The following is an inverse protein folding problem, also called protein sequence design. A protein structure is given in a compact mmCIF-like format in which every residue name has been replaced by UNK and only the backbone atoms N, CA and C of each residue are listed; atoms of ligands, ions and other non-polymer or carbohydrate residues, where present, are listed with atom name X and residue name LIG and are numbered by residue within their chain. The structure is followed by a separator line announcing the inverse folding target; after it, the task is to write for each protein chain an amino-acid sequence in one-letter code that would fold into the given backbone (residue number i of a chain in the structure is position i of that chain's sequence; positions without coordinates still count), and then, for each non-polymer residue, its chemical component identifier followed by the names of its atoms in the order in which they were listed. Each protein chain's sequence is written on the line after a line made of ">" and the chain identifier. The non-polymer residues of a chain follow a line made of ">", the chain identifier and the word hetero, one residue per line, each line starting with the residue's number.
data_IF_168424854610
#
_entry.id   IF_168424854610
#
_cell.length_a   1.000
_cell.length_b   1.000
_cell.length_c   1.000
_cell.angle_alpha   90.00
_cell.angle_beta   90.00
_cell.angle_gamma   90.00
#
_symmetry.space_group_name_H-M   'P 1'
#
loop_
_entity.id
_entity.type
_entity.pdbx_description
1 polymer ?
#
# COMPACT_ATOMS: atom_id res chain seq x y z
N UNK A 1 14.92 -14.66 -9.21
CA UNK A 1 13.36 -14.66 -8.06
C UNK A 1 13.64 -15.69 -7.38
N UNK A 2 13.61 -14.92 -5.78
CA UNK A 2 13.69 -15.91 -4.82
C UNK A 2 12.37 -17.65 -5.02
N UNK A 3 13.05 -18.50 -4.77
CA UNK A 3 12.06 -19.43 -4.55
C UNK A 3 10.95 -19.67 -3.65
N UNK A 4 11.35 -19.26 -2.58
CA UNK A 4 9.77 -19.26 -1.34
C UNK A 4 9.06 -18.01 -1.90
N UNK A 5 9.36 -16.93 -2.27
CA UNK A 5 8.05 -15.93 -3.40
C UNK A 5 7.20 -16.79 -4.23
N UNK A 6 8.13 -17.49 -4.64
CA UNK A 6 7.46 -18.13 -6.16
C UNK A 6 6.15 -19.26 -5.68
N UNK A 7 6.27 -19.79 -4.19
CA UNK A 7 6.22 -20.77 -3.36
C UNK A 7 4.06 -19.62 -2.82
N UNK A 8 4.52 -18.41 -2.85
CA UNK A 8 3.18 -18.19 -2.13
C UNK A 8 2.45 -17.16 -3.21
N UNK A 9 3.25 -17.12 -5.02
CA UNK A 9 2.27 -16.45 -5.85
C UNK A 9 1.03 -17.45 -6.03
N UNK A 10 0.31 -16.75 -6.46
CA UNK A 10 -1.13 -17.26 -7.60
C UNK A 10 -1.43 -16.79 -8.66
N UNK A 11 -1.96 -17.56 -9.80
CA UNK A 11 -2.37 -16.71 -10.86
C UNK A 11 -3.41 -15.98 -10.41
N UNK A 12 -3.26 -14.30 -10.98
CA UNK A 12 -4.80 -13.04 -10.89
C UNK A 12 -5.72 -13.14 -11.90
N UNK A 13 -5.38 -14.33 -12.81
CA UNK A 13 -6.53 -14.57 -14.09
C UNK A 13 -7.57 -15.59 -13.33
N UNK A 14 -6.90 -16.69 -12.85
CA UNK A 14 -7.66 -18.25 -12.49
C UNK A 14 -8.01 -18.17 -11.55
N UNK A 15 -6.95 -17.55 -10.40
CA UNK A 15 -6.64 -17.87 -8.50
C UNK A 15 -5.58 -19.21 -8.44
N UNK A 16 -5.80 -20.01 -9.35
CA UNK A 16 -4.71 -20.52 -9.06
C UNK A 16 -3.24 -21.01 -8.86
N UNK A 17 -2.30 -21.58 -7.69
CA UNK A 17 -1.55 -21.62 -7.48
C UNK A 17 -0.44 -22.41 -8.67
N UNK A 18 -0.62 -23.12 -9.70
CA UNK A 18 -0.12 -23.67 -10.94
C UNK A 18 0.56 -22.85 -12.08
N UNK A 19 1.66 -22.17 -10.71
CA UNK A 19 2.89 -21.48 -11.41
C UNK A 19 4.49 -21.55 -11.76
N UNK A 20 4.73 -21.87 -13.00
CA UNK A 20 6.18 -22.52 -13.33
C UNK A 20 6.96 -21.53 -13.85
N UNK A 21 7.91 -21.31 -13.05
CA UNK A 21 9.49 -20.65 -14.17
C UNK A 21 9.31 -21.18 -15.48
N UNK A 22 9.52 -20.63 -16.36
CA UNK A 22 9.70 -21.03 -17.68
C UNK A 22 11.13 -20.65 -17.87
N UNK A 23 11.77 -20.97 -18.91
CA UNK A 23 13.40 -20.31 -19.39
C UNK A 23 12.99 -18.79 -20.41
N UNK A 24 13.62 -17.48 -20.03
CA UNK A 24 13.25 -16.37 -20.05
C UNK A 24 12.78 -15.41 -19.44
N UNK A 25 13.07 -15.89 -17.79
CA UNK A 25 12.44 -15.11 -17.25
C UNK A 25 10.57 -14.74 -16.95
N UNK A 26 9.90 -15.70 -17.32
CA UNK A 26 8.82 -15.73 -17.46
C UNK A 26 7.57 -16.83 -16.41
N UNK A 27 7.40 -16.48 -15.77
CA UNK A 27 6.30 -17.29 -14.97
C UNK A 27 5.19 -17.62 -15.70
N UNK A 28 4.39 -19.12 -15.72
CA UNK A 28 3.53 -19.37 -17.09
C UNK A 28 2.29 -20.50 -15.65
N UNK A 29 1.08 -19.98 -15.89
CA UNK A 29 -0.04 -20.62 -15.35
C UNK A 29 -0.22 -21.71 -16.47
N UNK A 30 -0.02 -23.51 -15.56
CA UNK A 30 -0.82 -23.96 -16.09
C UNK A 30 -2.07 -24.54 -16.25
N UNK A 31 -2.83 -23.47 -15.35
CA UNK A 31 -4.38 -24.01 -15.44
C UNK A 31 -5.15 -22.99 -16.85
N UNK A 32 -4.02 -22.00 -16.70
CA UNK A 32 -5.00 -20.83 -17.63
C UNK A 32 -4.10 -20.80 -18.66
N UNK A 33 -3.04 -20.95 -18.83
CA UNK A 33 -1.77 -20.49 -20.13
C UNK A 33 -1.42 -19.43 -19.87
N UNK A 34 -1.87 -18.51 -18.71
CA UNK A 34 -1.51 -17.05 -18.70
C UNK A 34 0.06 -16.86 -18.27
N UNK A 35 0.87 -16.02 -18.92
CA UNK A 35 2.11 -15.84 -19.09
C UNK A 35 2.56 -14.59 -17.99
N UNK A 36 3.53 -14.20 -17.28
CA UNK A 36 4.03 -13.29 -16.32
C UNK A 36 4.91 -12.77 -16.71
N UNK A 37 5.67 -11.96 -17.26
CA UNK A 37 7.35 -11.36 -17.50
C UNK A 37 7.88 -10.76 -15.96
N UNK A 38 8.90 -11.81 -16.15
CA UNK A 38 10.02 -11.20 -14.53
C UNK A 38 10.85 -9.99 -15.22
N UNK A 39 10.75 -9.14 -14.58
CA UNK A 39 11.63 -8.41 -15.43
C UNK A 39 12.62 -7.18 -14.20
N UNK A 40 13.92 -7.46 -14.56
CA UNK A 40 14.45 -6.67 -13.20
C UNK A 40 14.58 -7.80 -11.92
N UNK A 41 14.31 -9.36 -12.07
CA UNK A 41 13.79 -9.33 -11.05
C UNK A 41 12.31 -9.42 -10.34
N UNK A 42 11.60 -8.51 -10.81
CA UNK A 42 10.07 -8.18 -10.34
C UNK A 42 9.32 -9.26 -11.01
N UNK A 43 8.50 -10.08 -10.82
CA UNK A 43 7.44 -10.87 -11.49
C UNK A 43 6.26 -9.30 -11.62
N UNK A 44 5.85 -9.54 -13.13
CA UNK A 44 4.69 -8.68 -13.01
C UNK A 44 3.54 -9.39 -13.30
N UNK A 45 2.54 -9.46 -12.12
CA UNK A 45 1.93 -10.49 -11.95
C UNK A 45 0.05 -9.50 -12.62
N UNK A 46 0.46 -8.80 -12.92
CA UNK A 46 -1.08 -7.93 -13.57
C UNK A 46 -2.14 -8.28 -14.48
N UNK A 47 -3.08 -8.40 -14.01
CA UNK A 47 -4.32 -9.04 -15.27
C UNK A 47 -4.15 -8.76 -16.56
N UNK A 48 -4.48 -9.62 -17.45
CA UNK A 48 -4.06 -9.36 -19.02
C UNK A 48 -4.71 -7.99 -19.56
N UNK A 49 -5.88 -7.82 -19.03
CA UNK A 49 -6.36 -6.37 -19.33
C UNK A 49 -5.42 -5.40 -19.02
N UNK A 50 -5.50 -5.29 -18.11
CA UNK A 50 -4.40 -4.27 -17.15
C UNK A 50 -3.21 -4.34 -17.71
N UNK A 51 -2.23 -5.74 -18.07
CA UNK A 51 -1.31 -5.52 -18.43
C UNK A 51 -0.98 -5.02 -20.09
N UNK A 52 -1.99 -5.43 -20.96
CA UNK A 52 -1.72 -4.83 -22.22
C UNK A 52 -2.42 -3.22 -22.46
N UNK A 53 -3.32 -3.00 -21.58
CA UNK A 53 -2.96 -1.24 -21.29
C UNK A 53 -1.77 -0.65 -20.91
N UNK A 54 -1.29 -1.15 -20.22
CA UNK A 54 0.05 -0.36 -19.49
C UNK A 54 0.87 -0.30 -20.81
N UNK A 55 1.11 -1.45 -21.10
CA UNK A 55 2.39 -2.01 -22.70
C UNK A 55 1.91 -0.86 -23.74
N UNK A 56 0.68 -0.84 -23.73
CA UNK A 56 0.14 0.41 -25.11
C UNK A 56 0.74 1.61 -24.97
N UNK A 57 0.84 2.37 -23.60
CA UNK A 57 0.73 3.37 -23.16
C UNK A 57 1.83 3.78 -22.31
N UNK A 58 2.91 3.19 -22.15
CA UNK A 58 4.58 3.78 -21.85
C UNK A 58 4.57 5.28 -23.46
N UNK A 59 4.70 5.32 -24.56
CA UNK A 59 4.57 6.23 -25.10
C UNK A 59 3.13 7.27 -24.68
N UNK A 60 2.23 6.74 -24.51
CA UNK A 60 1.53 7.96 -23.68
C UNK A 60 1.61 8.87 -22.83
N UNK A 61 1.83 7.75 -21.67
CA UNK A 61 2.88 8.53 -20.37
C UNK A 61 3.54 9.08 -20.48
N UNK A 62 4.89 9.38 -21.25
CA UNK A 62 6.01 10.05 -21.60
C UNK A 62 5.23 11.15 -22.64
N UNK A 63 4.30 11.09 -22.82
CA UNK A 63 3.40 12.27 -23.66
C UNK A 63 2.82 13.16 -23.18
N UNK A 64 2.20 12.58 -22.14
CA UNK A 64 1.40 13.04 -21.10
C UNK A 64 1.96 13.95 -19.75
N UNK A 65 3.21 13.17 -19.52
CA UNK A 65 4.41 13.87 -18.61
C UNK A 65 4.55 15.25 -19.42
N UNK A 66 5.18 15.08 -20.43
CA UNK A 66 5.71 16.23 -21.10
C UNK A 66 4.29 16.84 -21.24
N UNK A 67 3.43 17.16 -21.66
CA UNK A 67 1.86 18.05 -21.48
C UNK A 67 1.56 18.80 -20.41
N UNK A 68 2.27 17.61 -18.82
CA UNK A 68 2.17 18.36 -17.47
C UNK A 68 3.18 19.26 -17.29
N UNK A 69 4.16 19.61 -17.97
CA UNK A 69 5.73 19.83 -17.68
C UNK A 69 5.18 20.99 -18.54
N UNK A 70 4.55 21.80 -19.38
CA UNK A 70 4.16 22.59 -20.17
C UNK A 70 2.87 23.14 -19.49
N UNK A 71 1.88 23.21 -18.41
CA UNK A 71 1.02 23.10 -17.69
C UNK A 71 -0.51 22.60 -18.47
N UNK A 72 -0.58 21.59 -19.33
CA UNK A 72 -1.76 21.71 -19.80
C UNK A 72 -2.89 20.35 -19.07
N UNK A 73 -4.24 20.93 -19.51
CA UNK A 73 -5.14 19.89 -18.39
C UNK A 73 -5.25 18.53 -19.42
N UNK A 74 -5.31 17.29 -18.25
CA UNK A 74 -5.33 16.42 -18.62
C UNK A 74 -6.16 15.47 -18.14
N UNK A 75 -7.17 16.08 -17.26
CA UNK A 75 -8.63 15.62 -17.77
C UNK A 75 -9.45 14.89 -18.97
N UNK A 76 -9.47 14.00 -18.37
CA UNK A 76 -10.85 13.52 -19.51
C UNK A 76 -9.74 12.70 -20.65
N UNK A 77 -9.00 11.61 -20.79
CA UNK A 77 -8.56 11.52 -21.87
C UNK A 77 -7.71 9.89 -22.46
N UNK A 78 -8.60 9.09 -21.42
CA UNK A 78 -9.01 7.53 -21.61
C UNK A 78 -9.99 6.89 -20.35
N UNK A 79 -10.19 5.67 -20.11
CA UNK A 79 -10.79 5.07 -19.75
C UNK A 79 -10.34 5.44 -17.84
N UNK A 80 -11.22 4.99 -16.95
CA UNK A 80 -11.38 5.76 -15.88
C UNK A 80 -10.11 4.93 -14.72
N UNK A 81 -9.68 3.76 -15.32
CA UNK A 81 -9.19 3.07 -14.95
C UNK A 81 -7.47 3.19 -15.10
N UNK A 82 -7.63 3.17 -16.28
CA UNK A 82 -6.24 3.56 -16.95
C UNK A 82 -5.35 5.43 -16.78
N UNK A 83 -7.03 6.37 -16.60
CA UNK A 83 -6.70 7.79 -16.19
C UNK A 83 -5.64 7.43 -14.72
N UNK A 84 -6.30 6.75 -13.98
CA UNK A 84 -6.15 6.62 -12.72
C UNK A 84 -4.80 6.26 -12.20
N UNK A 85 -4.53 4.82 -13.33
CA UNK A 85 -2.91 4.12 -12.73
C UNK A 85 -1.93 5.62 -13.35
N UNK A 86 -2.64 6.21 -14.49
CA UNK A 86 -1.85 7.31 -15.21
C UNK A 86 -1.19 8.04 -13.67
N UNK A 87 -2.68 8.41 -13.38
CA UNK A 87 -2.40 9.70 -11.88
C UNK A 87 -1.13 9.01 -10.99
N UNK A 88 -1.35 7.87 -10.59
CA UNK A 88 -0.51 7.18 -9.96
C UNK A 88 0.84 7.09 -10.37
N UNK A 89 1.24 6.56 -11.16
CA UNK A 89 2.17 6.81 -11.61
C UNK A 89 2.72 8.23 -12.02
N UNK A 90 2.35 9.57 -12.44
CA UNK A 90 2.40 10.51 -12.24
C UNK A 90 2.84 11.08 -10.70
N UNK A 91 2.42 10.70 -10.19
CA UNK A 91 2.11 11.56 -8.28
C UNK A 91 3.61 10.68 -8.22
N UNK A 92 4.10 9.68 -8.35
CA UNK A 92 4.87 9.13 -7.93
C UNK A 92 6.00 9.84 -8.54
N UNK A 93 6.23 10.01 -10.12
CA UNK A 93 7.36 10.67 -10.62
C UNK A 93 7.36 12.61 -10.30
N UNK A 94 6.40 12.92 -9.67
CA UNK A 94 6.13 14.24 -9.31
C UNK A 94 6.56 14.55 -8.09
N UNK A 95 6.19 13.49 -6.92
CA UNK A 95 6.62 13.60 -6.03
C UNK A 95 8.03 12.91 -5.67
N UNK A 96 8.91 12.48 -6.45
CA UNK A 96 10.52 12.41 -6.79
C UNK A 96 11.15 13.57 -6.84
N UNK A 97 10.61 14.29 -8.15
CA UNK A 97 11.16 15.12 -8.92
C UNK A 97 11.06 16.78 -7.68
N UNK A 98 9.75 16.69 -6.52
CA UNK A 98 9.61 17.68 -6.23
C UNK A 98 10.26 17.46 -4.53
N UNK A 99 10.06 16.28 -3.77
CA UNK A 99 10.48 15.80 -3.07
C UNK A 99 12.23 16.23 -2.73
N UNK A 100 13.04 15.80 -3.70
CA UNK A 100 14.76 15.41 -3.85
C UNK A 100 15.11 16.85 -4.53
N UNK A 101 14.13 18.03 -5.36
CA UNK A 101 14.64 19.18 -5.64
C UNK A 101 14.39 20.49 -5.17
N UNK A 102 13.70 20.65 -3.63
CA UNK A 102 13.58 21.30 -3.04
C UNK A 102 14.73 20.55 -1.40
N UNK A 103 15.64 21.06 -1.15
CA UNK A 103 15.99 20.53 -0.04
C UNK A 103 14.96 20.93 1.37
N UNK A 104 14.51 22.15 1.50
CA UNK A 104 14.21 22.27 2.62
C UNK A 104 12.75 21.55 2.92
N UNK A 105 11.87 21.39 1.72
CA UNK A 105 10.98 20.40 1.73
C UNK A 105 11.06 18.58 1.99
N UNK A 106 12.35 18.61 1.58
CA UNK A 106 12.53 16.91 1.49
C UNK A 106 13.11 16.60 3.05
N UNK A 107 13.64 17.80 3.25
CA UNK A 107 14.06 17.16 4.85
C UNK A 107 12.96 17.39 5.81
N UNK A 108 11.85 18.30 5.60
CA UNK A 108 10.33 18.03 6.20
C UNK A 108 9.25 16.91 6.24
N UNK A 109 9.44 16.62 4.78
CA UNK A 109 9.03 15.35 4.89
C UNK A 109 9.65 13.94 4.87
N UNK A 110 11.26 14.11 4.85
CA UNK A 110 11.81 12.67 5.55
C UNK A 110 11.46 12.36 6.75
N UNK A 111 11.55 13.74 7.46
CA UNK A 111 11.23 13.75 8.94
C UNK A 111 9.96 13.16 9.23
N UNK A 112 8.90 13.38 8.52
CA UNK A 112 7.62 12.74 8.76
C UNK A 112 7.86 11.48 8.33
N UNK A 113 7.96 11.09 7.23
CA UNK A 113 7.88 9.70 6.91
C UNK A 113 8.67 9.04 7.84
N UNK A 114 9.96 9.10 8.53
CA UNK A 114 10.47 8.40 9.12
C UNK A 114 10.11 8.14 10.13
N UNK A 115 9.32 8.98 11.19
CA UNK A 115 8.59 9.24 12.02
C UNK A 115 7.42 8.05 12.52
N UNK A 116 6.67 7.88 11.11
CA UNK A 116 5.14 7.56 10.64
C UNK A 116 6.08 5.80 10.73
N UNK A 117 6.65 5.99 9.51
CA UNK A 117 7.55 4.31 9.52
C UNK A 117 8.09 4.04 10.31
N UNK A 118 8.78 4.13 11.31
CA UNK A 118 9.33 3.52 13.18
C UNK A 118 7.91 3.46 13.29
N UNK A 119 6.91 4.36 13.65
CA UNK A 119 5.88 3.91 14.40
C UNK A 119 4.91 2.56 14.27
N UNK A 120 4.57 2.60 12.55
CA UNK A 120 4.14 1.56 11.98
C UNK A 120 4.75 0.26 12.23
N UNK A 121 6.56 0.06 12.00
CA UNK A 121 7.44 -0.99 12.40
C UNK A 121 7.22 -1.74 13.19
N UNK A 122 7.34 -0.34 14.53
CA UNK A 122 6.84 -1.07 15.89
C UNK A 122 5.58 -1.41 16.26
N UNK A 123 4.44 -0.55 15.91
CA UNK A 123 3.37 -1.24 16.10
C UNK A 123 3.05 -3.04 15.03
N UNK A 124 3.68 -3.09 14.23
CA UNK A 124 3.41 -4.55 13.33
C UNK A 124 4.39 -5.68 14.47
N UNK A 125 5.70 -4.94 14.46
CA UNK A 125 6.33 -6.10 16.03
C UNK A 125 5.49 -6.36 16.85
N UNK A 126 4.91 -5.17 17.62
CA UNK A 126 3.84 -5.91 18.69
C UNK A 126 2.89 -6.51 18.78
N UNK A 127 1.73 -6.11 17.53
CA UNK A 127 0.97 -6.77 17.08
C UNK A 127 1.12 -8.20 16.68
N UNK A 128 1.89 -8.61 16.00
CA UNK A 128 2.35 -9.70 15.07
C UNK A 128 3.23 -10.46 16.37
N UNK A 129 3.38 -9.87 17.60
CA UNK A 129 4.71 -10.94 18.52
C UNK A 129 5.86 -11.26 18.06
N UNK A 130 6.46 -10.38 17.18
CA UNK A 130 7.54 -10.24 16.63
C UNK A 130 7.45 -10.44 14.63
N UNK A 131 8.36 -10.21 14.30
CA UNK A 131 8.24 -10.69 13.16
C UNK A 131 9.19 -11.51 12.38
N UNK A 132 10.01 -11.61 13.27
CA UNK A 132 10.95 -12.71 12.75
C UNK A 132 10.14 -14.01 12.53
N UNK A 133 10.72 -14.71 10.88
CA UNK A 133 10.52 -15.40 10.54
C UNK A 133 8.67 -15.59 10.21
N UNK A 134 8.23 -14.81 9.95
CA UNK A 134 7.10 -14.09 9.55
C UNK A 134 6.72 -13.33 7.89
N UNK A 135 5.56 -13.96 7.42
CA UNK A 135 5.89 -13.60 6.16
C UNK A 135 4.92 -12.20 6.07
N UNK A 136 4.81 -11.33 5.42
CA UNK A 136 4.32 -10.15 5.65
C UNK A 136 4.54 -9.53 4.35
N UNK A 137 3.13 -9.35 3.84
CA UNK A 137 2.90 -8.34 2.77
C UNK A 137 2.75 -7.07 2.62
N UNK A 138 3.22 -6.29 2.14
CA UNK A 138 2.78 -4.70 2.12
C UNK A 138 2.58 -4.73 0.80
N UNK A 139 0.81 -4.15 1.27
CA UNK A 139 0.10 -3.73 -0.05
C UNK A 139 0.53 -2.41 -0.47
N UNK A 140 0.49 -2.38 -1.67
CA UNK A 140 0.61 -1.06 -2.31
C UNK A 140 2.04 0.46 -1.22
N UNK A 141 3.35 -0.71 -1.65
CA UNK A 141 4.09 -0.40 -1.25
C UNK A 141 5.19 0.48 -1.91
N UNK A 142 4.94 1.11 -2.88
CA UNK A 142 5.68 1.90 -3.45
C UNK A 142 7.20 1.90 -3.44
N UNK A 143 8.00 2.95 -2.89
CA UNK A 143 9.07 2.50 -2.58
C UNK A 143 9.76 2.68 -0.92
N UNK A 144 8.96 2.53 -0.16
CA UNK A 144 9.07 3.03 1.30
C UNK A 144 9.77 1.90 1.71
N UNK A 145 11.00 2.11 1.92
CA UNK A 145 12.31 1.49 2.25
C UNK A 145 12.15 2.26 3.76
N UNK A 146 11.65 2.94 4.46
CA UNK A 146 11.68 3.03 5.95
C UNK A 146 10.60 2.42 6.22
N UNK A 147 10.06 1.36 5.75
CA UNK A 147 9.11 0.30 6.42
C UNK A 147 10.09 -0.97 6.14
N UNK A 148 9.73 -1.20 4.77
CA UNK A 148 10.36 -2.09 4.09
C UNK A 148 11.39 -3.18 4.66
N UNK A 149 12.68 -2.51 4.92
CA UNK A 149 14.30 -2.80 5.12
C UNK A 149 14.24 -2.81 6.49
N UNK A 150 14.06 -2.22 7.04
CA UNK A 150 13.56 -2.57 9.12
C UNK A 150 13.09 -3.67 9.67
N UNK A 151 11.75 -4.25 8.62
CA UNK A 151 11.08 -5.38 8.93
C UNK A 151 11.95 -6.41 8.56
N UNK A 152 12.47 -6.61 7.28
CA UNK A 152 13.94 -7.54 6.63
C UNK A 152 14.68 -7.57 7.98
N UNK A 153 15.42 -6.78 8.16
CA UNK A 153 15.78 -6.69 9.28
C UNK A 153 15.48 -6.93 10.04
N UNK A 154 14.56 -7.42 10.74
CA UNK A 154 14.17 -7.83 11.82
C UNK A 154 13.62 -9.32 11.73
N UNK A 155 14.03 -9.76 10.47
CA UNK A 155 13.82 -11.07 10.19
C UNK A 155 12.71 -11.60 9.69
N UNK A 156 11.87 -10.59 8.72
CA UNK A 156 10.40 -11.15 8.39
C UNK A 156 10.94 -11.39 6.65
N UNK A 157 9.95 -12.59 6.31
CA UNK A 157 10.15 -12.68 4.80
C UNK A 157 9.02 -11.37 4.38
N UNK A 158 10.13 -10.59 3.82
CA UNK A 158 8.08 -9.35 3.36
C UNK A 158 8.35 -9.64 1.87
N UNK A 159 6.80 -9.38 1.41
CA UNK A 159 6.97 -9.34 0.17
C UNK A 159 6.33 -7.95 0.26
N UNK A 160 6.47 -7.27 -0.88
CA UNK A 160 6.62 -5.90 -1.12
C UNK A 160 5.69 -5.99 -2.91
N UNK A 161 4.25 -5.69 -2.32
CA UNK A 161 3.39 -5.44 -4.23
C UNK A 161 2.89 -4.18 -3.94
N UNK A 162 3.16 -3.26 -5.66
CA UNK A 162 2.53 -1.84 -5.96
C UNK A 162 2.31 -2.63 -7.14
N UNK A 163 1.92 -1.63 -7.88
CA UNK A 163 1.18 -1.46 -9.75
C UNK A 163 2.87 -1.05 -10.38
N UNK A 164 2.82 0.17 -9.62
CA UNK A 164 4.26 1.11 -10.18
C UNK A 164 5.79 0.21 -10.06
N UNK A 165 5.45 -0.25 -11.12
CA UNK A 165 7.01 -1.62 -11.59
C UNK A 165 8.80 -0.13 -10.86
N UNK A 166 8.49 0.62 -11.91
CA UNK A 166 9.55 1.91 -11.41
C UNK A 166 9.86 2.43 -9.64
N UNK A 167 8.85 2.38 -9.31
CA UNK A 167 8.60 2.26 -7.84
C UNK A 167 9.61 0.96 -6.78
N UNK A 168 9.24 -0.17 -7.28
CA UNK A 168 9.65 -1.62 -6.87
C UNK A 168 10.99 -1.67 -7.08
N UNK A 169 11.55 -1.22 -8.20
CA UNK A 169 12.92 -1.17 -8.76
C UNK A 169 13.98 -0.61 -8.03
N UNK A 170 13.66 0.94 -7.59
CA UNK A 170 13.86 1.95 -6.80
C UNK A 170 14.20 0.55 -5.39
N UNK A 171 12.93 0.45 -5.06
CA UNK A 171 12.86 -0.20 -3.11
C UNK A 171 13.97 -1.60 -3.81
N UNK A 172 14.11 -2.29 -4.16
CA UNK A 172 14.87 -3.61 -4.58
C UNK A 172 16.28 -2.71 -4.78
N UNK A 173 16.61 -1.71 -5.54
CA UNK A 173 18.23 -0.89 -5.50
C UNK A 173 18.35 -0.21 -3.88
N UNK A 174 17.37 -0.36 -3.29
CA UNK A 174 17.62 0.02 -1.94
C UNK A 174 17.96 -1.12 -1.10
N UNK A 175 17.52 -2.55 -1.47
CA UNK A 175 17.55 -3.34 -0.79
C UNK A 175 16.80 -4.87 -0.57
N UNK A 176 15.74 -4.04 -0.95
CA UNK A 176 14.35 -5.13 -0.42
C UNK A 176 14.62 -6.52 -1.75
N UNK A 177 14.34 -7.57 -0.93
CA UNK A 177 14.17 -8.91 -1.47
C UNK A 177 13.35 -9.35 -2.50
N UNK A 178 12.08 -8.94 -1.94
CA UNK A 178 11.26 -9.69 -2.75
C UNK A 178 10.20 -8.80 -3.12
N UNK A 179 9.94 -8.08 -4.22
CA UNK A 179 8.95 -6.92 -5.51
C UNK A 179 7.89 -7.94 -5.86
N UNK A 180 6.82 -7.73 -6.36
CA UNK A 180 5.32 -7.68 -7.24
C UNK A 180 4.76 -7.12 -7.77
N UNK A 181 4.96 -6.70 -9.13
CA UNK A 181 4.12 -6.01 -9.47
C UNK A 181 2.74 -6.30 -9.91
N UNK A 182 1.85 -6.25 -9.42
CA UNK A 182 0.48 -6.49 -9.02
C UNK A 182 -0.37 -5.58 -8.62
N UNK A 183 -1.91 -5.70 -8.81
CA UNK A 183 -3.14 -4.85 -8.45
C UNK A 183 -3.75 -5.13 -6.92
N UNK A 184 -3.89 -4.20 -6.11
CA UNK A 184 -4.41 -4.40 -4.41
C UNK A 184 -5.61 -4.39 -5.01
N UNK A 185 -6.28 -4.72 -5.86
CA UNK A 185 -7.94 -5.01 -5.74
C UNK A 185 -7.69 -6.97 -5.89
N UNK A 186 -6.95 -7.38 -6.58
CA UNK A 186 -6.37 -8.74 -6.93
C UNK A 186 -5.27 -9.35 -7.02
N UNK A 187 -5.22 -9.84 -5.84
CA UNK A 187 -3.70 -9.58 -5.19
C UNK A 187 -3.44 -11.14 -5.75
N UNK A 188 -2.34 -10.98 -6.39
CA UNK A 188 -1.19 -12.10 -7.02
C UNK A 188 -0.67 -13.35 -6.31
N UNK A 189 -1.69 -13.43 -4.97
CA UNK A 189 -0.70 -14.35 -3.88
C UNK A 189 -2.39 -15.76 -3.31
N UNK A 190 -1.56 -16.96 -3.24
CA UNK A 190 -2.11 -17.97 -2.46
C UNK A 190 -3.06 -17.79 -1.22
N UNK A 191 -4.26 -17.94 -0.92
CA UNK A 191 -5.22 -17.44 0.39
C UNK A 191 -4.31 -18.09 1.56
N UNK A 192 -4.28 -17.50 2.24
CA UNK A 192 -3.95 -17.82 3.66
C UNK A 192 -2.48 -17.67 3.40
N UNK A 193 -1.49 -16.80 2.83
CA UNK A 193 0.03 -16.99 2.83
C UNK A 193 0.95 -16.11 3.70
N UNK A 194 -0.04 -15.24 4.17
CA UNK A 194 0.82 -14.10 5.17
C UNK A 194 0.00 -14.34 6.58
N UNK A 195 1.08 -14.05 7.20
CA UNK A 195 0.71 -13.95 8.78
C UNK A 195 0.16 -12.46 8.98
N UNK A 196 0.60 -11.43 8.17
CA UNK A 196 0.28 -10.01 8.40
C UNK A 196 0.82 -9.67 6.92
N UNK A 197 -0.79 -8.94 6.73
CA UNK A 197 -0.97 -8.24 5.84
C UNK A 197 -1.00 -6.57 5.89
N UNK A 198 -0.17 -5.69 5.20
CA UNK A 198 -0.56 -4.40 5.92
C UNK A 198 -0.77 -3.31 4.12
N UNK A 199 -1.25 -1.89 4.71
CA UNK A 199 -0.75 -1.24 3.32
C UNK A 199 -0.41 0.32 5.07
N UNK A 200 -0.15 0.66 3.53
CA UNK A 200 -0.03 2.15 4.15
C UNK A 200 -0.25 3.17 2.99
N UNK A 201 -0.83 4.19 3.46
CA UNK A 201 -0.84 5.81 2.22
C UNK A 201 -1.63 5.14 0.91
N UNK A 202 -2.22 4.05 0.97
CA UNK A 202 -2.56 3.32 -0.90
C UNK A 202 -4.22 3.14 -1.08
N UNK A 203 -4.69 2.78 0.07
CA UNK A 203 -6.25 2.23 -0.77
C UNK A 203 -7.25 3.03 -0.51
N UNK A 204 -6.25 4.73 -0.68
CA UNK A 204 -7.52 5.87 -0.37
C UNK A 204 -7.64 6.29 -1.99
N UNK A 205 -6.46 5.32 -2.80
CA UNK A 205 -6.71 5.58 -4.44
C UNK A 205 -7.57 4.55 -4.93
N UNK A 206 -7.98 3.78 -4.46
CA UNK A 206 -9.17 2.49 -4.79
C UNK A 206 -10.31 2.80 -4.52
N UNK A 207 -11.44 2.33 -5.46
CA UNK A 207 -12.78 3.09 -5.04
C UNK A 207 -13.69 1.28 -6.09
N UNK A 208 -14.30 0.66 -5.57
CA UNK A 208 -14.62 1.08 -3.59
C UNK A 208 -13.58 0.09 -2.85
N UNK A 209 -13.29 0.44 -1.81
CA UNK A 209 -12.14 0.02 -0.71
C UNK A 209 -12.46 -1.51 -0.81
N UNK A 210 -14.06 -1.83 -0.73
CA UNK A 210 -14.16 -2.98 -0.27
C UNK A 210 -13.46 -4.06 -0.98
N UNK A 211 -12.89 -3.41 -2.31
CA UNK A 211 -12.19 -4.69 -3.31
C UNK A 211 -11.12 -4.78 -2.70
N UNK A 212 -10.18 -4.01 -2.31
CA UNK A 212 -9.06 -4.49 -1.74
C UNK A 212 -8.61 -4.85 -0.14
N UNK A 213 -9.38 -4.47 0.06
CA UNK A 213 -9.72 -4.89 1.54
C UNK A 213 -9.95 -6.37 1.51
N UNK A 214 -10.90 -6.63 0.84
CA UNK A 214 -11.50 -8.36 0.21
C UNK A 214 -10.16 -9.39 0.04
N UNK A 215 -9.41 -8.22 -0.94
CA UNK A 215 -8.01 -9.53 -1.50
C UNK A 215 -7.29 -9.59 -0.36
N UNK A 216 -7.16 -8.54 0.37
CA UNK A 216 -6.04 -8.59 1.51
C UNK A 216 -6.61 -9.42 2.48
N UNK A 217 -7.70 -10.01 2.85
CA UNK A 217 -8.57 -10.96 3.52
C UNK A 217 -8.29 -12.25 3.02
N UNK A 218 -7.89 -12.38 1.64
CA UNK A 218 -8.09 -13.78 1.01
C UNK A 218 -6.72 -14.41 1.20
N UNK A 219 -5.97 -13.73 1.53
CA UNK A 219 -4.41 -14.14 1.44
C UNK A 219 -3.91 -13.63 2.95
N UNK A 220 -4.36 -13.21 3.92
CA UNK A 220 -4.16 -13.36 5.38
C UNK A 220 -4.85 -14.55 5.92
N UNK A 221 -3.59 -15.13 6.22
CA UNK A 221 -3.89 -16.39 7.19
C UNK A 221 -5.25 -16.40 8.42
N UNK A 222 -5.89 -17.54 8.69
CA UNK A 222 -6.44 -17.62 9.63
C UNK A 222 -5.75 -17.10 11.37
N UNK A 223 -6.31 -16.42 12.09
CA UNK A 223 -5.51 -15.95 13.28
C UNK A 223 -4.01 -14.69 12.93
N UNK A 224 -4.14 -14.45 11.05
CA UNK A 224 -3.00 -13.85 10.90
C UNK A 224 -4.12 -12.35 11.33
N UNK A 225 -3.21 -11.03 11.26
CA UNK A 225 -3.24 -9.65 11.27
C UNK A 225 -3.23 -8.76 10.09
N UNK A 226 -4.21 -7.83 10.26
CA UNK A 226 -4.38 -6.87 8.78
C UNK A 226 -4.30 -5.77 9.94
N UNK A 227 -3.73 -4.93 9.04
CA UNK A 227 -3.54 -3.76 9.68
C UNK A 227 -3.27 -2.72 8.68
N UNK A 228 -3.95 -1.83 8.32
CA UNK A 228 -4.42 -0.37 7.41
C UNK A 228 -4.10 1.08 8.15
N UNK A 229 -2.78 1.42 7.37
CA UNK A 229 -2.49 2.79 7.67
C UNK A 229 -2.76 3.81 6.67
N UNK A 230 -3.78 5.07 7.34
CA UNK A 230 -4.23 5.84 5.67
C UNK A 230 -4.59 7.21 6.63
N UNK A 231 -4.42 8.22 5.48
CA UNK A 231 -4.72 9.71 5.97
C UNK A 231 -6.17 9.45 6.22
N UNK A 232 -6.92 10.48 7.04
CA UNK A 232 -8.01 10.51 7.76
C UNK A 232 -8.66 11.36 7.24
N UNK A 233 -10.10 11.23 6.90
CA UNK A 233 -10.74 12.41 5.98
C UNK A 233 -11.48 13.45 7.12
N UNK A 234 -11.01 13.24 8.70
CA UNK A 234 -11.74 14.31 9.41
C UNK A 234 -10.90 15.36 9.17
N UNK A 235 -8.95 15.29 8.55
CA UNK A 235 -8.38 15.93 8.26
C UNK A 235 -8.56 16.83 7.34
N UNK A 236 -9.10 16.31 6.24
CA UNK A 236 -9.31 17.20 4.98
C UNK A 236 -10.29 18.29 4.87
N UNK A 237 -9.55 19.19 6.14
CA UNK A 237 -9.99 20.30 6.18
C UNK A 237 -10.10 20.93 4.66
N UNK A 238 -11.30 21.34 3.93
CA UNK A 238 -11.39 22.17 2.64
C UNK A 238 -10.62 23.14 3.02
N UNK A 239 -9.42 22.45 1.99
CA UNK A 239 -8.25 23.86 1.29
C UNK A 239 -7.25 24.53 2.17
N UNK A 240 -6.36 23.63 2.84
CA UNK A 240 -5.58 23.75 3.00
C UNK A 240 -3.90 23.29 1.89
N UNK A 241 -4.23 24.23 1.02
CA UNK A 241 -3.17 24.23 0.18
C UNK A 241 -1.76 24.79 0.39
N UNK A 242 -1.20 24.15 1.08
CA UNK A 242 0.09 24.59 1.28
C UNK A 242 0.90 25.22 -0.02
N UNK A 243 1.48 26.23 0.18
CA UNK A 243 2.27 26.74 -0.97
C UNK A 243 2.92 25.92 -1.59
N UNK A 244 3.48 25.40 -2.52
CA UNK A 244 3.97 24.54 -3.29
C UNK A 244 3.24 23.06 -4.15
N UNK A 245 2.21 22.81 -3.69
CA UNK A 245 1.22 22.05 -4.16
C UNK A 245 1.23 20.25 -3.81
N UNK A 246 1.99 20.37 -2.49
CA UNK A 246 2.14 18.97 -1.53
C UNK A 246 0.21 18.52 -1.17
N UNK A 247 -0.58 18.45 -1.85
CA UNK A 247 -1.85 18.78 -1.13
C UNK A 247 -2.58 18.51 -1.80
N UNK A 248 -3.06 18.85 -3.67
CA UNK A 248 -3.88 18.71 -4.05
C UNK A 248 -4.34 17.06 -4.31
N UNK A 249 -5.94 16.67 -3.45
CA UNK A 249 -6.39 15.49 -3.43
C UNK A 249 -6.53 15.30 -5.09
N UNK A 250 -6.00 14.36 -5.56
CA UNK A 250 -6.31 13.95 -7.14
C UNK A 250 -7.71 13.71 -6.97
N UNK A 251 -8.92 13.76 -8.41
CA UNK A 251 -9.87 13.27 -8.54
C UNK A 251 -10.06 11.70 -8.10
N UNK A 252 -9.00 11.09 -8.05
CA UNK A 252 -9.58 9.52 -7.31
C UNK A 252 -8.49 9.26 -6.12
N UNK A 253 -8.24 9.98 -4.96
CA UNK A 253 -7.65 9.93 -3.92
C UNK A 253 -9.52 10.17 -2.84
N UNK A 254 -9.79 9.56 -2.36
CA UNK A 254 -10.60 9.05 -1.46
C UNK A 254 -10.59 9.10 -0.17
N UNK A 255 -10.47 10.24 0.72
CA UNK A 255 -10.73 10.38 2.11
C UNK A 255 -11.48 9.23 2.62
N UNK A 256 -10.48 8.40 3.81
CA UNK A 256 -10.92 7.49 4.20
C UNK A 256 -11.12 7.83 5.84
N UNK A 257 -12.22 7.11 6.31
CA UNK A 257 -12.59 7.17 7.62
C UNK A 257 -12.23 6.25 8.15
N UNK A 258 -11.52 6.27 9.69
CA UNK A 258 -11.03 4.49 10.40
C UNK A 258 -12.62 3.86 10.96
N UNK A 259 -13.43 4.70 11.17
CA UNK A 259 -14.97 3.89 11.20
C UNK A 259 -15.79 3.13 10.05
N UNK A 260 -15.19 3.54 8.75
CA UNK A 260 -15.45 2.71 7.57
C UNK A 260 -14.72 1.70 7.28
N UNK A 261 -13.27 1.45 7.32
CA UNK A 261 -12.48 1.04 7.43
C UNK A 261 -12.60 -0.27 8.26
N UNK A 262 -12.92 0.03 9.71
CA UNK A 262 -13.24 -0.80 10.67
C UNK A 262 -14.78 -1.54 10.38
N UNK A 263 -15.61 -0.80 9.65
CA UNK A 263 -17.35 -1.71 9.41
C UNK A 263 -16.25 -2.96 8.56
N UNK A 264 -15.69 -2.33 7.31
CA UNK A 264 -15.57 -3.68 6.38
C UNK A 264 -15.06 -4.54 7.25
N UNK A 265 -13.80 -4.59 7.45
CA UNK A 265 -12.46 -5.59 8.33
C UNK A 265 -13.73 -6.61 9.28
N UNK A 266 -14.36 -5.57 9.70
CA UNK A 266 -15.71 -6.45 10.81
C UNK A 266 -16.24 -7.27 10.32
N UNK A 267 -17.00 -6.83 9.17
CA UNK A 267 -18.35 -7.67 8.42
C UNK A 267 -17.64 -9.13 7.40
N UNK A 268 -16.19 -8.58 7.24
CA UNK A 268 -15.39 -9.71 7.00
C UNK A 268 -14.54 -10.63 7.77
N UNK A 269 -14.69 -10.64 8.83
CA UNK A 269 -14.54 -11.60 10.00
C UNK A 269 -13.16 -10.93 10.61
N UNK A 270 -12.80 -9.81 10.41
CA UNK A 270 -11.80 -9.08 11.53
C UNK A 270 -12.25 -8.98 13.06
N UNK A 271 -11.63 -9.72 13.69
CA UNK A 271 -11.89 -9.36 15.86
C UNK A 271 -10.89 -8.12 16.01
N UNK A 272 -11.10 -8.35 17.43
CA UNK A 272 -10.15 -7.63 18.05
C UNK A 272 -9.83 -6.21 17.41
N UNK A 273 -10.66 -5.00 16.97
CA UNK A 273 -10.28 -4.35 16.00
C UNK A 273 -9.37 -3.23 16.87
N UNK A 274 -8.23 -2.63 16.56
CA UNK A 274 -7.59 -1.50 17.38
C UNK A 274 -7.22 -0.50 16.40
N UNK A 275 -7.53 0.65 17.21
CA UNK A 275 -7.78 2.22 16.71
C UNK A 275 -6.71 2.89 17.07
N UNK A 276 -5.52 3.54 16.43
CA UNK A 276 -4.63 4.11 16.89
C UNK A 276 -4.38 5.82 16.04
N UNK A 277 -3.86 6.51 16.56
CA UNK A 277 -2.79 7.38 15.72
C UNK A 277 -1.77 6.63 15.11
N UNK A 278 -1.26 7.08 13.77
CA UNK A 278 0.17 6.57 13.26
C UNK A 278 1.03 7.91 13.38
N UNK A 279 0.17 9.07 12.59
CA UNK A 279 1.19 10.30 12.93
C UNK A 279 -0.08 11.76 13.24
N UNK A 280 0.08 12.25 14.31
CA UNK A 280 -1.28 13.37 14.58
C UNK A 280 -0.77 14.84 13.86
N UNK A 281 0.53 15.13 13.47
CA UNK A 281 0.39 16.56 12.62
C UNK A 281 0.69 16.44 11.17
N UNK A 282 0.02 16.72 10.66
CA UNK A 282 0.33 17.29 9.07
C UNK A 282 1.86 17.49 8.30
N UNK A 283 2.07 16.73 7.15
CA UNK A 283 3.21 16.94 6.71
C UNK A 283 3.51 18.70 6.35
N UNK A 284 4.62 19.11 6.88
CA UNK A 284 4.42 20.37 6.22
C UNK A 284 4.64 21.30 7.76
N UNK A 285 4.20 20.07 8.67
CA UNK A 285 4.15 21.12 10.19
C UNK A 285 5.77 21.71 10.94
N UNK A 286 5.92 22.64 11.02
CA UNK A 286 7.18 23.16 11.44
C UNK A 286 7.40 21.79 12.61
N UNK A 287 8.85 21.44 13.07
CA UNK A 287 9.25 20.25 13.85
C UNK A 287 9.31 20.79 15.15
N UNK A 288 8.65 21.72 15.82
CA UNK A 288 9.02 21.80 17.12
C UNK A 288 7.27 21.79 17.71
N UNK A 289 6.34 22.22 16.68
CA UNK A 289 4.55 22.07 16.68
C UNK A 289 4.49 20.92 16.14
N UNK A 290 5.27 20.08 15.43
CA UNK A 290 5.08 18.57 14.98
C UNK A 290 5.12 17.79 16.12
N UNK A 291 6.45 18.05 16.72
CA UNK A 291 6.62 17.48 17.96
C UNK A 291 5.87 17.10 19.05
N UNK A 292 5.71 19.09 19.65
CA UNK A 292 4.26 19.21 20.48
C UNK A 292 3.14 18.50 20.44
N UNK A 293 2.41 18.87 18.32
CA UNK A 293 1.38 18.09 18.87
C UNK A 293 1.41 16.42 18.93
N UNK A 294 2.47 15.94 18.52
CA UNK A 294 2.73 14.45 18.72
C UNK A 294 2.54 13.82 20.06
N UNK A 295 3.07 14.73 21.04
CA UNK A 295 3.20 14.53 22.56
C UNK A 295 1.99 14.63 23.38
N UNK A 296 1.43 15.89 22.75
CA UNK A 296 -0.02 15.75 23.07
C UNK A 296 -1.00 15.17 22.73
N UNK A 297 -0.72 14.16 21.64
CA UNK A 297 -1.71 13.02 20.58
C UNK A 297 -1.22 11.71 21.57
N UNK A 298 0.09 11.53 21.99
CA UNK A 298 0.74 10.41 22.77
C UNK A 298 -0.10 10.41 24.56
N UNK A 299 0.38 11.36 24.83
CA UNK A 299 -0.28 11.87 26.21
C UNK A 299 -1.83 11.74 26.65
N UNK A 300 -3.04 12.61 25.56
CA UNK A 300 -4.02 12.08 25.37
C UNK A 300 -4.88 11.57 24.15
N UNK A 301 -4.42 9.98 24.19
CA UNK A 301 -4.96 9.56 22.88
C UNK A 301 -6.29 9.84 22.27
N UNK A 302 -7.10 9.17 23.39
CA UNK A 302 -8.34 9.69 23.55
C UNK A 302 -9.16 10.60 22.97
N UNK A 303 -8.70 11.80 22.97
CA UNK A 303 -9.00 13.39 22.81
C UNK A 303 -8.01 13.64 20.92
N UNK A 304 -6.96 13.30 20.78
CA UNK A 304 -6.05 13.92 19.57
C UNK A 304 -6.38 12.19 18.58
N UNK A 305 -6.46 11.02 18.93
CA UNK A 305 -6.16 10.50 18.02
C UNK A 305 -7.38 10.82 16.64
N UNK A 306 -8.52 11.06 17.37
CA UNK A 306 -10.00 11.22 16.59
C UNK A 306 -9.03 12.52 15.25
N UNK A 307 -8.43 13.42 15.84
CA UNK A 307 -7.88 14.22 14.44
C UNK A 307 -6.61 14.23 14.55
N UNK A 308 -5.86 13.01 14.28
CA UNK A 308 -5.02 12.17 13.95
C UNK A 308 -4.79 12.76 12.46
N UNK A 309 -3.39 12.78 12.13
CA UNK A 309 -3.11 13.04 10.05
C UNK A 309 -3.55 11.64 9.73
N UNK A 310 -2.70 11.22 10.19
CA UNK A 310 -2.82 9.38 9.59
C UNK A 310 -3.69 8.72 11.40
N UNK A 311 -4.20 7.78 10.71
CA UNK A 311 -5.00 6.56 11.24
C UNK A 311 -4.44 5.17 11.29
N UNK A 312 -4.49 4.15 12.36
CA UNK A 312 -3.95 2.30 12.04
C UNK A 312 -5.27 2.12 12.22
N UNK A 313 -5.98 1.32 11.46
CA UNK A 313 -7.00 0.53 12.47
C UNK A 313 -6.33 -0.99 11.82
N UNK A 314 -6.46 -1.59 12.60
CA UNK A 314 -5.89 -3.11 12.58
C UNK A 314 -6.14 -4.18 13.49
N UNK A 315 -6.67 -5.31 13.23
CA UNK A 315 -7.05 -6.67 13.74
C UNK A 315 -6.89 -8.36 13.30
N UNK A 316 -7.28 -8.54 14.09
CA UNK A 316 -7.15 -10.46 13.77
C UNK A 316 -8.08 -11.36 12.73
N UNK A 317 -7.85 -11.63 11.94
CA UNK A 317 -8.60 -12.43 11.06
C UNK A 317 -9.40 -13.63 12.20
N UNK A 318 -10.76 -13.75 12.03
CA UNK A 318 -10.94 -14.72 12.56
C UNK A 318 -10.41 -16.34 12.57
N UNK A 319 -10.42 -17.17 13.48
CA UNK A 319 -10.21 -18.43 13.16
C UNK A 319 -10.97 -19.50 12.44
N UNK A 320 -12.44 -18.42 12.86
CA UNK A 320 -14.27 -19.23 11.94
C UNK A 320 -14.67 -19.95 12.86
N UNK A 321 -14.06 -20.50 14.28
CA UNK A 321 -15.29 -21.07 15.13
C UNK A 321 -15.90 -20.45 16.12
N UNK A 322 -15.51 -18.88 16.02
CA UNK A 322 -16.30 -17.94 16.73
C UNK A 322 -17.29 -16.91 15.94
N UNK A 323 -17.06 -17.24 14.83
CA UNK A 323 -18.20 -16.66 13.52
C UNK A 323 -19.29 -17.18 13.65
N UNK A 324 -19.55 -19.02 14.13
CA UNK A 324 -20.56 -19.40 13.80
C UNK A 324 -21.58 -19.20 15.11
N UNK A 325 -20.80 -18.67 16.11
CA UNK A 325 -21.98 -18.48 17.78
C UNK A 325 -22.27 -16.81 17.47
N UNK A 326 -21.79 -16.22 16.72
CA UNK A 326 -22.38 -14.77 16.75
C UNK A 326 -23.26 -14.88 16.27
N UNK A 327 -24.14 -15.26 15.24
CA UNK A 327 -25.09 -15.67 14.60
C UNK A 327 -25.89 -16.77 15.30
N UNK A 328 -25.89 -16.96 16.20
CA UNK A 328 -26.66 -18.13 17.20
C UNK A 328 -27.30 -17.26 18.19
N UNK A 329 -26.89 -16.04 18.28
CA UNK A 329 -27.74 -15.21 19.27
C UNK A 329 -28.62 -14.11 18.60
#
# INVERSE_FOLDING_TARGET
>A
MNRNLLELLACPECGEADLELLPGDTLACSSCASRYPIINGIPHMLPAHLAATLRQKKDYLERLMAAMRRGEDLQNRGSPELDRFMWEHHLYNWGKEVIYSDSRAAEIFVHYAEKGARRLCRFLQERAGGVHGKRLLYVGSGNDRLVSLPLEQAGAFMVNLDVVSDSLEDLMAAGAQNCVCGDIRQLPFRAEAFDVVFSKGSLHHSRPIAEPLGAMMGVVKRGGHIVIAEPNSYMFLPRFTLPGGLGHPTPYENALSRRQVARILAKDGVDQLHFTALTHAPPGTPAPLANLWERLGQAMPWLFDRFAFEFIVAGQRSDGADYQRANDI
#
